data_IF_005076504318
#
_entry.id   IF_005076504318
#
_cell.length_a   1.000
_cell.length_b   1.000
_cell.length_c   1.000
_cell.angle_alpha   90.00
_cell.angle_beta   90.00
_cell.angle_gamma   90.00
#
_symmetry.space_group_name_H-M   'P 1'
#
loop_
_entity.id
_entity.type
_entity.pdbx_description
1 polymer ?
#
# COMPACT_ATOMS: atom_id res chain seq x y z
N UNK A 1 15.29 0.72 -24.17
CA UNK A 1 14.80 2.24 -23.40
C UNK A 1 15.35 1.52 -21.94
N UNK A 2 15.22 2.47 -20.59
CA UNK A 2 15.19 1.61 -18.96
C UNK A 2 13.64 2.41 -19.29
N UNK A 3 12.95 1.09 -17.96
CA UNK A 3 11.60 0.94 -17.45
C UNK A 3 11.33 1.74 -15.81
N UNK A 4 10.79 2.21 -15.68
CA UNK A 4 10.28 2.09 -13.77
C UNK A 4 9.07 0.96 -13.47
N UNK A 5 9.32 0.48 -12.66
CA UNK A 5 8.82 -0.72 -12.15
C UNK A 5 8.66 -0.49 -10.61
N UNK A 6 7.51 -0.66 -10.04
CA UNK A 6 7.12 -1.07 -8.64
C UNK A 6 7.36 -2.55 -8.34
N UNK A 7 8.08 -3.35 -8.04
CA UNK A 7 8.50 -4.56 -7.71
C UNK A 7 7.65 -4.70 -6.17
N UNK A 8 6.67 -5.64 -6.31
CA UNK A 8 5.80 -6.10 -5.49
C UNK A 8 6.66 -6.46 -4.45
N UNK A 9 6.42 -6.26 -2.84
CA UNK A 9 7.21 -6.35 -1.72
C UNK A 9 8.41 -5.31 -1.44
N UNK A 10 8.44 -4.55 -2.79
CA UNK A 10 9.41 -3.44 -2.41
C UNK A 10 8.24 -1.82 -2.19
N UNK A 11 8.81 -0.86 -1.09
CA UNK A 11 8.69 -0.04 -1.41
C UNK A 11 8.77 1.45 -2.01
N UNK A 12 9.54 0.75 -3.09
CA UNK A 12 10.04 2.06 -3.94
C UNK A 12 9.84 1.80 -5.27
N UNK A 13 10.06 2.68 -6.39
CA UNK A 13 10.14 2.63 -7.86
C UNK A 13 11.61 2.25 -8.11
N UNK A 14 11.34 1.17 -9.05
CA UNK A 14 12.90 0.74 -9.49
C UNK A 14 13.10 1.28 -10.49
N UNK A 15 13.96 1.61 -10.99
CA UNK A 15 14.74 1.81 -12.73
C UNK A 15 15.85 0.70 -12.88
N UNK A 16 14.90 -0.26 -14.24
CA UNK A 16 15.29 -1.40 -14.67
C UNK A 16 15.82 -1.19 -16.26
N UNK A 17 17.14 -1.73 -16.14
CA UNK A 17 17.41 -1.58 -17.37
C UNK A 17 17.15 -2.78 -18.27
N UNK A 18 16.93 -3.12 -19.30
CA UNK A 18 16.26 -4.54 -20.07
C UNK A 18 17.49 -4.74 -20.84
N UNK A 19 17.66 -6.37 -20.54
CA UNK A 19 18.86 -7.33 -20.80
C UNK A 19 18.58 -7.82 -22.21
N UNK A 20 17.31 -8.67 -21.96
CA UNK A 20 16.60 -9.26 -22.98
C UNK A 20 15.70 -9.42 -22.43
N UNK A 21 14.52 -10.06 -23.41
CA UNK A 21 13.15 -10.78 -23.06
C UNK A 21 13.21 -11.25 -21.85
N UNK A 22 12.31 -10.70 -20.66
CA UNK A 22 12.10 -10.61 -19.71
C UNK A 22 13.23 -10.87 -18.46
N UNK A 23 14.53 -10.39 -19.10
CA UNK A 23 15.64 -9.97 -18.08
C UNK A 23 16.31 -8.96 -17.74
N UNK A 24 16.00 -8.42 -16.51
CA UNK A 24 16.48 -7.06 -16.38
C UNK A 24 17.51 -6.45 -15.34
N UNK A 25 18.46 -5.15 -15.47
CA UNK A 25 19.42 -5.17 -14.44
C UNK A 25 18.55 -4.07 -13.06
N UNK A 26 18.79 -4.13 -12.24
CA UNK A 26 18.31 -2.79 -11.36
C UNK A 26 19.53 -1.97 -11.17
N UNK A 27 19.27 -0.72 -12.02
CA UNK A 27 20.17 0.04 -12.14
C UNK A 27 20.11 1.00 -10.80
N UNK A 28 18.74 1.63 -10.39
CA UNK A 28 18.78 2.07 -8.65
C UNK A 28 17.36 2.17 -8.68
N UNK A 29 17.52 2.39 -7.01
CA UNK A 29 15.96 3.08 -6.58
C UNK A 29 15.51 4.70 -7.29
N UNK A 30 14.46 4.94 -7.43
CA UNK A 30 14.10 6.04 -7.84
C UNK A 30 13.19 6.39 -7.22
N UNK A 31 13.03 7.61 -7.16
CA UNK A 31 12.18 8.51 -5.85
C UNK A 31 11.20 8.75 -6.30
N UNK A 32 9.78 8.82 -5.98
CA UNK A 32 8.46 9.17 -6.54
C UNK A 32 7.87 9.10 -5.23
N UNK A 33 7.30 10.53 -4.89
CA UNK A 33 6.60 10.80 -4.01
C UNK A 33 5.26 9.90 -3.96
N UNK A 34 4.39 10.43 -4.83
CA UNK A 34 3.20 9.61 -4.67
C UNK A 34 3.07 7.88 -4.69
N UNK A 35 4.12 7.61 -5.51
CA UNK A 35 4.61 5.75 -4.97
C UNK A 35 4.79 5.44 -3.20
N UNK A 36 4.96 6.35 -2.40
CA UNK A 36 5.35 6.30 -0.99
C UNK A 36 3.39 6.27 -0.65
N UNK A 37 2.86 7.16 -1.36
CA UNK A 37 0.97 6.50 -1.08
C UNK A 37 0.65 5.40 -2.06
N UNK A 38 1.35 4.42 -2.60
CA UNK A 38 0.58 3.44 -3.30
C UNK A 38 -0.01 4.72 -4.37
N UNK A 39 0.01 5.17 -4.86
CA UNK A 39 -0.62 5.99 -5.96
C UNK A 39 -0.30 5.62 -6.85
N UNK A 40 0.75 4.55 -7.61
CA UNK A 40 1.08 4.37 -8.60
C UNK A 40 0.75 2.98 -9.20
N UNK A 41 0.17 2.32 -8.05
CA UNK A 41 -0.64 0.94 -7.87
C UNK A 41 -1.73 0.61 -7.32
N UNK A 42 -2.03 1.87 -7.32
CA UNK A 42 -3.83 2.38 -6.72
C UNK A 42 -4.12 3.64 -7.51
N UNK A 43 -5.96 3.22 -7.59
CA UNK A 43 -6.51 4.71 -7.91
C UNK A 43 -5.70 5.92 -7.04
N UNK A 44 -6.07 6.76 -7.80
CA UNK A 44 -5.92 8.35 -7.01
C UNK A 44 -6.61 8.57 -5.92
N UNK A 45 -6.00 9.36 -4.99
CA UNK A 45 -7.32 9.64 -3.51
C UNK A 45 -8.41 9.98 -4.01
N UNK A 46 -9.55 9.77 -3.34
CA UNK A 46 -10.77 10.18 -3.92
C UNK A 46 -10.77 12.14 -3.23
N UNK A 47 -11.71 12.68 -3.94
CA UNK A 47 -11.38 13.87 -3.80
C UNK A 47 -11.95 14.03 -2.55
N UNK A 48 -11.34 15.07 -1.79
CA UNK A 48 -10.58 16.10 -0.60
C UNK A 48 -9.70 15.21 0.66
N UNK A 49 -10.18 13.87 0.23
CA UNK A 49 -8.73 13.29 0.39
C UNK A 49 -7.06 13.43 0.25
N UNK A 50 -5.96 13.80 1.46
CA UNK A 50 -4.89 13.85 1.27
C UNK A 50 -4.14 12.96 2.37
N UNK A 51 -2.90 12.12 2.16
CA UNK A 51 -1.96 11.64 3.14
C UNK A 51 -1.30 12.65 3.91
N UNK A 52 -1.65 12.49 5.31
CA UNK A 52 -0.49 12.86 6.55
C UNK A 52 0.15 12.48 7.08
N UNK A 53 1.54 13.02 7.74
CA UNK A 53 1.94 12.16 8.42
C UNK A 53 1.58 12.88 9.62
N UNK A 54 1.25 11.68 10.59
CA UNK A 54 0.80 12.01 12.32
C UNK A 54 2.53 11.43 12.85
N UNK A 55 2.41 12.13 14.04
CA UNK A 55 2.95 11.48 14.95
C UNK A 55 2.64 10.97 16.45
N UNK A 56 2.87 9.28 16.23
CA UNK A 56 2.11 8.60 17.47
C UNK A 56 3.22 8.75 18.28
N UNK A 57 2.61 9.35 19.85
CA UNK A 57 3.21 9.01 21.00
C UNK A 57 3.42 7.90 21.31
N UNK A 58 2.61 6.73 21.67
CA UNK A 58 2.75 5.24 21.62
C UNK A 58 3.78 4.65 20.83
N UNK A 59 4.05 4.84 20.02
CA UNK A 59 4.64 4.21 18.79
C UNK A 59 6.18 4.92 19.30
N UNK A 60 6.14 5.99 19.03
CA UNK A 60 6.97 7.01 18.80
C UNK A 60 7.80 7.32 17.68
N UNK A 61 6.35 7.04 16.93
CA UNK A 61 6.82 7.47 15.21
C UNK A 61 5.85 8.32 14.41
N UNK A 62 6.26 8.60 13.18
CA UNK A 62 5.14 9.32 12.18
C UNK A 62 4.68 7.94 11.90
N UNK A 63 3.87 7.68 11.38
CA UNK A 63 2.81 6.85 10.65
C UNK A 63 1.68 8.01 9.65
N UNK A 64 1.02 7.27 8.41
CA UNK A 64 0.24 7.71 7.46
C UNK A 64 -0.85 7.47 8.16
N UNK A 65 -1.77 9.02 7.76
CA UNK A 65 -3.10 8.79 8.37
C UNK A 65 -3.91 9.84 7.16
N UNK A 66 -5.12 9.63 6.71
CA UNK A 66 -5.70 10.34 5.79
C UNK A 66 -6.48 11.39 6.18
N UNK A 67 -6.43 13.03 6.01
CA UNK A 67 -7.09 13.80 6.12
C UNK A 67 -8.12 14.01 5.25
N UNK A 68 -9.38 14.11 5.21
CA UNK A 68 -10.80 14.35 5.07
C UNK A 68 -10.84 16.25 4.81
N UNK A 69 -9.97 16.52 3.77
CA UNK A 69 -9.87 18.35 3.68
C UNK A 69 -11.13 19.48 4.03
N UNK A 70 -12.24 18.59 3.75
CA UNK A 70 -13.66 19.54 3.93
C UNK A 70 -14.10 19.53 5.84
N UNK A 71 -14.13 18.23 5.92
CA UNK A 71 -14.50 17.70 7.25
C UNK A 71 -13.34 17.88 8.51
N UNK A 72 -12.31 18.02 8.32
CA UNK A 72 -11.07 17.74 9.22
C UNK A 72 -11.07 16.51 9.62
N UNK A 73 -11.59 15.21 9.32
CA UNK A 73 -11.64 13.97 10.23
C UNK A 73 -10.09 13.60 9.51
N UNK A 74 -9.71 13.19 10.55
CA UNK A 74 -8.74 11.91 10.36
C UNK A 74 -9.08 10.78 10.36
N UNK A 75 -8.17 9.47 9.49
CA UNK A 75 -8.78 8.65 9.44
C UNK A 75 -7.49 7.81 9.30
N UNK A 76 -7.60 6.28 10.06
CA UNK A 76 -6.14 5.55 10.05
C UNK A 76 -6.09 4.79 8.48
N UNK A 77 -7.04 4.20 8.32
CA UNK A 77 -7.89 3.54 6.61
C UNK A 77 -7.80 4.71 5.96
N UNK A 78 -6.84 3.20 4.59
CA UNK A 78 -7.11 4.21 3.16
C UNK A 78 -8.42 4.31 2.51
N UNK A 79 -8.65 5.55 2.10
CA UNK A 79 -9.66 5.43 1.63
C UNK A 79 -10.14 5.15 0.15
N UNK A 80 -9.17 4.97 -0.32
CA UNK A 80 -9.57 3.79 -1.51
C UNK A 80 -9.62 2.23 -1.25
N UNK A 81 -9.35 1.88 0.02
CA UNK A 81 -9.63 0.49 0.01
C UNK A 81 -11.60 0.81 0.93
N UNK A 82 -12.26 1.78 0.85
CA UNK A 82 -13.72 1.96 1.32
C UNK A 82 -14.08 1.19 0.71
N UNK A 83 -15.41 0.00 1.21
CA UNK A 83 -16.19 -0.33 0.61
C UNK A 83 -15.62 -2.01 -0.08
N UNK A 84 -14.12 -1.73 0.48
CA UNK A 84 -13.44 -3.14 -0.26
C UNK A 84 -13.25 -4.07 0.89
N UNK A 85 -14.22 -5.36 0.50
CA UNK A 85 -14.41 -6.19 1.68
C UNK A 85 -12.63 -6.94 2.19
N UNK A 86 -12.51 -7.32 3.24
CA UNK A 86 -11.12 -7.94 3.57
C UNK A 86 -11.65 -9.01 3.21
N UNK A 87 -10.51 -10.47 2.55
CA UNK A 87 -10.43 -11.82 2.37
C UNK A 87 -11.22 -12.77 3.10
N UNK A 88 -12.16 -13.58 3.00
CA UNK A 88 -12.90 -14.49 3.74
C UNK A 88 -12.18 -15.07 5.21
N UNK A 89 -12.61 -14.61 6.32
CA UNK A 89 -11.72 -15.20 7.63
C UNK A 89 -10.90 -14.57 7.84
N UNK A 90 -10.92 -13.06 7.83
CA UNK A 90 -9.99 -12.15 7.93
C UNK A 90 -11.27 -10.63 8.65
N UNK A 91 -10.34 -10.07 9.61
CA UNK A 91 -11.18 -8.97 10.13
C UNK A 91 -9.92 -8.02 10.74
N UNK A 92 -10.20 -6.38 10.43
CA UNK A 92 -9.43 -5.47 11.27
C UNK A 92 -9.63 -5.78 12.75
N UNK A 93 -8.38 -5.61 13.49
CA UNK A 93 -8.22 -6.12 14.74
C UNK A 93 -8.84 -4.03 15.65
N UNK A 94 -9.36 -4.52 16.38
CA UNK A 94 -9.94 -3.19 16.93
C UNK A 94 -8.94 -2.27 17.82
N UNK A 95 -8.13 -1.84 17.90
CA UNK A 95 -7.06 -0.82 17.96
C UNK A 95 -7.43 0.61 18.54
N UNK A 96 -8.37 1.12 18.34
CA UNK A 96 -8.87 2.28 18.77
C UNK A 96 -8.08 3.10 17.55
N UNK A 97 -8.33 4.54 17.71
CA UNK A 97 -7.77 5.62 16.77
C UNK A 97 -5.73 5.98 17.42
N UNK A 98 -5.37 5.33 18.52
CA UNK A 98 -4.17 5.32 19.09
C UNK A 98 -3.55 4.08 18.45
N UNK A 99 -3.68 3.15 17.92
CA UNK A 99 -2.94 2.29 17.39
C UNK A 99 -3.12 2.18 16.04
N UNK A 100 -1.71 3.00 15.26
CA UNK A 100 -1.87 3.18 13.75
C UNK A 100 -1.36 1.91 13.09
N UNK A 101 -1.99 1.47 12.16
CA UNK A 101 -1.79 0.31 11.21
C UNK A 101 -2.81 -0.84 11.38
N UNK A 102 -3.44 -1.38 9.78
CA UNK A 102 -3.90 -1.95 9.75
C UNK A 102 -4.04 -3.71 9.93
N UNK A 103 -3.76 -3.77 11.33
CA UNK A 103 -3.75 -5.23 11.58
C UNK A 103 -4.73 -5.49 11.86
N UNK A 104 -4.42 -7.08 10.90
CA UNK A 104 -5.48 -8.01 10.56
C UNK A 104 -5.02 -9.14 11.40
N UNK A 105 -6.19 -9.38 11.66
CA UNK A 105 -6.48 -11.11 12.40
C UNK A 105 -7.02 -12.14 11.79
N UNK A 106 -6.98 -13.12 11.92
CA UNK A 106 -7.81 -14.76 11.38
C UNK A 106 -8.80 -13.90 12.59
N UNK A 107 -10.78 -14.31 11.98
CA UNK A 107 -11.78 -14.49 12.68
C UNK A 107 -11.87 -15.64 13.63
N UNK A 108 -11.28 -16.95 13.26
CA UNK A 108 -11.40 -18.05 13.71
C UNK A 108 -9.95 -18.08 15.07
N UNK A 109 -9.00 -18.16 15.16
CA UNK A 109 -7.64 -18.02 15.56
C UNK A 109 -7.46 -17.22 16.70
N UNK A 110 -8.14 -15.53 16.10
CA UNK A 110 -7.32 -14.34 16.70
C UNK A 110 -5.96 -14.16 16.44
N UNK A 111 -5.07 -14.66 15.68
CA UNK A 111 -4.19 -15.05 15.28
C UNK A 111 -3.87 -13.52 14.25
N UNK A 112 -2.89 -12.72 14.88
CA UNK A 112 -2.24 -11.60 14.11
C UNK A 112 -1.55 -12.33 13.06
N UNK A 113 -2.06 -11.74 12.06
CA UNK A 113 -1.92 -12.08 10.45
C UNK A 113 -0.53 -10.82 9.78
N UNK A 114 0.00 -10.05 10.68
CA UNK A 114 0.81 -8.62 10.68
C UNK A 114 -0.23 -7.43 10.17
N UNK A 115 0.84 -6.50 9.76
CA UNK A 115 0.46 -4.98 9.17
C UNK A 115 0.02 -4.65 8.20
N UNK A 116 0.04 -6.08 7.01
CA UNK A 116 -0.20 -5.80 5.64
C UNK A 116 -1.91 -5.68 5.32
N UNK A 117 -2.36 -5.34 4.51
CA UNK A 117 -3.41 -5.29 4.45
C UNK A 117 -3.79 -6.31 3.30
N UNK A 118 -4.22 -7.23 3.58
CA UNK A 118 -3.97 -8.88 2.86
C UNK A 118 -5.29 -8.05 1.18
N UNK A 119 -6.08 -7.05 1.24
CA UNK A 119 -6.79 -7.00 -0.08
C UNK A 119 -5.37 -6.57 -0.66
N UNK A 120 -4.40 -6.38 -0.58
CA UNK A 120 -3.54 -5.94 -2.04
C UNK A 120 -2.03 -7.08 -2.01
N UNK A 121 -3.42 -8.01 -2.62
CA UNK A 121 -2.61 -9.32 -3.56
C UNK A 121 -2.67 -8.81 -5.64
N UNK A 122 -2.20 -9.93 -5.62
CA UNK A 122 -2.41 -9.59 -7.38
C UNK A 122 -3.81 -9.52 -7.94
N UNK A 123 -4.62 -10.31 -7.68
CA UNK A 123 -5.96 -10.45 -7.60
C UNK A 123 -6.69 -8.88 -7.97
N UNK A 124 -6.40 -8.31 -6.28
CA UNK A 124 -7.05 -7.02 -6.25
C UNK A 124 -6.33 -5.76 -7.09
N UNK A 125 -4.66 -6.11 -7.77
CA UNK A 125 -4.23 -5.28 -9.01
C UNK A 125 -4.82 -5.25 -9.60
N UNK A 126 -5.18 -6.69 -10.37
CA UNK A 126 -5.74 -7.10 -11.94
C UNK A 126 -6.93 -6.51 -11.79
N UNK A 127 -7.99 -6.91 -10.39
CA UNK A 127 -9.39 -5.98 -10.40
C UNK A 127 -9.40 -4.45 -10.80
N UNK A 128 -8.48 -4.09 -10.34
CA UNK A 128 -8.19 -2.47 -10.84
C UNK A 128 -7.41 -1.54 -12.24
N UNK A 129 -7.44 -3.04 -13.09
CA UNK A 129 -7.22 -2.62 -14.07
C UNK A 129 -5.15 -3.00 -14.47
N UNK A 130 -4.11 -2.88 -13.34
CA UNK A 130 -3.06 -2.71 -13.06
C UNK A 130 -2.61 -4.11 -14.07
N UNK A 131 -1.76 -3.92 -14.98
CA UNK A 131 -1.11 -4.76 -15.58
C UNK A 131 -0.26 -5.37 -14.71
N UNK A 132 -0.03 -6.59 -14.32
CA UNK A 132 0.58 -7.39 -13.90
C UNK A 132 2.07 -8.55 -14.49
N UNK A 133 3.09 -7.92 -14.82
CA UNK A 133 3.90 -9.03 -15.18
C UNK A 133 5.44 -9.55 -14.32
N UNK A 134 5.47 -10.45 -14.52
CA UNK A 134 6.99 -11.21 -13.68
C UNK A 134 8.25 -11.53 -14.44
N UNK A 135 9.16 -10.56 -13.77
CA UNK A 135 10.37 -9.95 -14.65
C UNK A 135 11.13 -10.91 -13.76
N UNK A 136 12.80 -11.39 -14.79
CA UNK A 136 13.63 -12.12 -13.69
C UNK A 136 14.55 -10.74 -13.54
N UNK A 137 14.97 -10.44 -12.41
CA UNK A 137 16.41 -9.78 -11.76
C UNK A 137 17.92 -10.33 -11.93
N UNK A 138 18.58 -9.28 -12.67
CA UNK A 138 20.07 -9.99 -12.61
C UNK A 138 20.94 -9.65 -12.21
#
# INVERSE_FOLDING_TARGET
>A
GDIMAILLGCDSLMLLQPLDTDKYIVVSEAFYNRAIYRESISSPFPKGYRPVWQYNEKSRSYLISFLHCDSRELQVDDPRSEGIPLPSGRRKKDQGLEETGNRVVNNDTEEDVGSYDPRLNIEFFKSRGVNMETLTLV
#
